data_IF_458065135833
#
_entry.id   IF_458065135833
#
_cell.length_a   1.000
_cell.length_b   1.000
_cell.length_c   1.000
_cell.angle_alpha   90.00
_cell.angle_beta   90.00
_cell.angle_gamma   90.00
#
_symmetry.space_group_name_H-M   'P 1'
#
loop_
_entity.id
_entity.type
_entity.pdbx_description
1 polymer ?
#
# COMPACT_ATOMS: atom_id res chain seq x y z
N UNK A 1 -21.06 11.72 8.16
CA UNK A 1 -21.78 10.47 7.47
C UNK A 1 -21.98 9.52 9.03
N UNK A 2 -23.09 8.90 9.21
CA UNK A 2 -23.81 8.16 10.02
C UNK A 2 -22.12 6.90 10.43
N UNK A 3 -21.84 6.51 11.60
CA UNK A 3 -20.58 5.84 11.71
C UNK A 3 -21.08 3.99 11.41
N UNK A 4 -22.95 3.75 11.25
CA UNK A 4 -22.70 2.70 9.73
C UNK A 4 -22.15 2.69 8.88
N UNK A 5 -21.57 3.64 7.97
CA UNK A 5 -21.01 3.88 6.95
C UNK A 5 -19.57 3.18 7.22
N UNK A 6 -19.02 3.71 7.86
CA UNK A 6 -17.78 2.93 8.39
C UNK A 6 -17.75 1.60 8.24
N UNK A 7 -18.70 0.75 8.59
CA UNK A 7 -19.02 -0.74 8.80
C UNK A 7 -18.88 -1.48 7.41
N UNK A 8 -17.89 -2.49 7.07
CA UNK A 8 -17.33 -2.87 6.29
C UNK A 8 -18.46 -4.19 6.07
N UNK A 9 -19.12 -4.58 5.27
CA UNK A 9 -19.80 -5.94 5.16
C UNK A 9 -19.13 -7.27 4.60
N UNK A 10 -18.91 -8.35 5.63
CA UNK A 10 -18.15 -9.21 5.13
C UNK A 10 -19.07 -10.56 4.67
N UNK A 11 -19.36 -10.50 3.51
CA UNK A 11 -20.40 -11.38 3.01
C UNK A 11 -19.53 -13.01 2.45
N UNK A 12 -20.11 -13.70 2.80
CA UNK A 12 -19.60 -15.16 3.20
C UNK A 12 -19.55 -15.40 2.17
N UNK A 13 -18.15 -16.30 1.60
CA UNK A 13 -17.49 -16.71 0.40
C UNK A 13 -17.85 -18.12 0.28
N UNK A 14 -18.20 -19.17 1.12
CA UNK A 14 -18.47 -20.45 0.97
C UNK A 14 -20.28 -20.32 -0.01
N UNK A 15 -20.75 -19.38 -0.12
CA UNK A 15 -22.14 -19.27 -0.62
C UNK A 15 -22.19 -19.49 -2.30
N UNK A 16 -22.42 -20.66 -2.82
CA UNK A 16 -22.77 -21.40 -4.03
C UNK A 16 -23.67 -21.42 -4.90
N UNK A 17 -23.83 -20.64 -5.90
CA UNK A 17 -25.42 -20.89 -6.44
C UNK A 17 -25.32 -20.75 -8.16
N UNK A 18 -26.51 -20.49 -8.58
CA UNK A 18 -26.26 -20.13 -10.09
C UNK A 18 -25.56 -19.06 -10.66
N UNK A 19 -25.33 -18.42 -10.32
CA UNK A 19 -24.92 -17.03 -10.57
C UNK A 19 -23.58 -17.32 -10.46
N UNK A 20 -23.01 -17.94 -9.18
CA UNK A 20 -21.35 -18.38 -9.57
C UNK A 20 -21.11 -19.50 -10.35
N UNK A 21 -22.26 -20.45 -10.59
CA UNK A 21 -22.32 -21.65 -11.47
C UNK A 21 -21.84 -21.05 -13.03
N UNK A 22 -22.64 -20.23 -13.45
CA UNK A 22 -22.69 -19.67 -14.86
C UNK A 22 -21.48 -18.51 -14.76
N UNK A 23 -20.86 -18.00 -13.54
CA UNK A 23 -19.39 -17.43 -13.71
C UNK A 23 -18.32 -17.83 -13.90
N UNK A 24 -18.36 -19.41 -13.44
CA UNK A 24 -16.84 -20.25 -13.28
C UNK A 24 -16.99 -20.81 -14.78
N UNK A 25 -18.64 -20.91 -15.48
CA UNK A 25 -18.06 -21.72 -16.55
C UNK A 25 -17.59 -20.44 -17.66
N UNK A 26 -18.03 -19.08 -17.50
CA UNK A 26 -17.71 -17.79 -18.06
C UNK A 26 -15.85 -17.94 -18.20
N UNK A 27 -15.30 -17.86 -16.40
CA UNK A 27 -13.85 -17.96 -16.39
C UNK A 27 -13.32 -18.88 -17.01
N UNK A 28 -14.05 -20.57 -17.20
CA UNK A 28 -13.20 -21.20 -17.71
C UNK A 28 -13.13 -21.19 -19.63
N UNK A 29 -14.33 -20.68 -20.03
CA UNK A 29 -14.29 -20.07 -21.30
C UNK A 29 -12.84 -19.48 -21.81
N UNK A 30 -13.16 -17.94 -20.62
CA UNK A 30 -12.30 -16.95 -21.25
C UNK A 30 -11.45 -17.26 -21.09
N UNK A 31 -10.81 -18.03 -19.85
CA UNK A 31 -9.10 -18.67 -19.79
C UNK A 31 -8.73 -19.57 -20.70
N UNK A 32 -9.49 -20.36 -20.69
CA UNK A 32 -8.96 -21.66 -21.83
C UNK A 32 -9.15 -21.05 -23.09
N UNK A 33 -10.35 -20.13 -23.93
CA UNK A 33 -9.94 -19.95 -25.02
C UNK A 33 -8.61 -18.49 -25.19
N UNK A 34 -8.37 -17.88 -24.26
CA UNK A 34 -7.31 -16.79 -24.01
C UNK A 34 -5.78 -17.55 -24.17
N UNK A 35 -6.15 -18.51 -23.54
CA UNK A 35 -4.82 -19.46 -23.43
C UNK A 35 -4.61 -19.62 -24.57
N UNK A 36 -5.24 -20.89 -25.42
CA UNK A 36 -5.34 -21.88 -26.37
C UNK A 36 -4.98 -20.46 -28.06
N UNK A 37 -5.54 -19.62 -28.00
CA UNK A 37 -5.37 -18.36 -28.77
C UNK A 37 -3.95 -18.13 -28.76
N UNK A 38 -3.00 -17.43 -27.65
CA UNK A 38 -1.63 -17.65 -27.51
C UNK A 38 -1.15 -18.52 -27.72
N UNK A 39 -1.21 -19.61 -27.65
CA UNK A 39 -0.71 -20.95 -27.94
C UNK A 39 -0.54 -21.21 -29.23
N UNK A 40 -1.65 -20.66 -30.13
CA UNK A 40 -1.88 -20.99 -31.40
C UNK A 40 -1.17 -19.51 -32.21
N UNK A 41 -1.02 -19.03 -31.93
CA UNK A 41 0.01 -17.61 -31.93
C UNK A 41 1.56 -17.78 -31.83
N UNK A 42 1.62 -18.33 -30.75
CA UNK A 42 3.17 -18.85 -30.73
C UNK A 42 4.15 -18.95 -31.27
N UNK A 43 4.05 -19.97 -32.21
CA UNK A 43 4.75 -20.39 -33.04
C UNK A 43 5.61 -18.89 -33.96
N UNK A 44 4.51 -18.28 -34.46
CA UNK A 44 4.82 -16.89 -35.17
C UNK A 44 5.24 -15.50 -34.50
N UNK A 45 5.33 -15.99 -32.93
CA UNK A 45 5.61 -14.52 -32.54
C UNK A 45 7.35 -15.18 -32.18
N UNK A 46 8.14 -14.02 -31.49
CA UNK A 46 9.65 -13.65 -31.32
C UNK A 46 10.51 -15.21 -31.02
N UNK A 47 11.34 -15.43 -31.53
CA UNK A 47 12.25 -16.60 -31.11
C UNK A 47 12.65 -16.34 -29.78
N UNK A 48 12.69 -17.37 -28.80
CA UNK A 48 13.10 -17.04 -27.46
C UNK A 48 12.34 -17.12 -26.39
N UNK A 49 11.06 -17.13 -26.53
CA UNK A 49 10.22 -17.45 -26.02
C UNK A 49 9.49 -19.11 -25.66
N UNK A 50 9.70 -19.45 -24.33
CA UNK A 50 8.75 -21.06 -24.28
C UNK A 50 7.41 -21.02 -24.43
N UNK A 51 6.82 -22.51 -24.26
CA UNK A 51 5.59 -22.55 -24.52
C UNK A 51 4.53 -22.07 -23.64
N UNK A 52 5.33 -21.80 -21.87
CA UNK A 52 4.61 -21.60 -20.43
C UNK A 52 4.63 -20.33 -20.78
N UNK A 53 5.47 -19.34 -21.47
CA UNK A 53 5.58 -17.90 -21.41
C UNK A 53 4.61 -17.80 -21.92
N UNK A 54 4.04 -18.02 -23.18
CA UNK A 54 2.94 -17.93 -24.00
C UNK A 54 1.61 -18.01 -23.39
N UNK A 55 1.27 -19.54 -22.99
CA UNK A 55 0.52 -19.98 -22.23
C UNK A 55 0.15 -19.05 -20.78
N UNK A 56 0.87 -18.25 -19.74
CA UNK A 56 1.15 -17.22 -18.96
C UNK A 56 0.20 -16.03 -19.43
N UNK A 57 1.09 -15.62 -20.70
CA UNK A 57 0.04 -14.35 -21.53
C UNK A 57 -1.16 -14.58 -21.62
N UNK A 58 -1.29 -15.75 -22.18
CA UNK A 58 -2.45 -16.28 -22.40
C UNK A 58 -3.70 -15.71 -21.40
N UNK A 59 -3.24 -16.43 -20.29
CA UNK A 59 -4.06 -16.13 -18.90
C UNK A 59 -3.83 -15.06 -18.55
N UNK A 60 -2.99 -14.27 -18.77
CA UNK A 60 -3.07 -12.57 -18.36
C UNK A 60 -4.22 -11.88 -18.93
N UNK A 61 -4.27 -12.17 -20.37
CA UNK A 61 -5.05 -11.82 -21.46
C UNK A 61 -6.48 -11.97 -21.01
N UNK A 62 -6.38 -13.28 -20.57
CA UNK A 62 -7.86 -13.68 -19.94
C UNK A 62 -8.42 -13.02 -18.86
N UNK A 63 -7.41 -12.23 -17.70
CA UNK A 63 -7.60 -11.69 -16.69
C UNK A 63 -8.11 -10.60 -16.77
N UNK A 64 -7.24 -9.55 -17.80
CA UNK A 64 -7.83 -7.90 -18.22
C UNK A 64 -9.03 -8.74 -18.75
N UNK A 65 -9.51 -9.55 -19.50
CA UNK A 65 -10.83 -9.56 -19.82
C UNK A 65 -11.76 -10.06 -18.91
N UNK A 66 -11.53 -10.69 -18.05
CA UNK A 66 -12.73 -11.21 -16.96
C UNK A 66 -12.63 -10.06 -15.97
N UNK A 67 -11.55 -9.40 -16.12
CA UNK A 67 -11.64 -7.90 -15.17
C UNK A 67 -11.30 -7.34 -13.74
N UNK A 68 -11.61 -7.20 -13.02
CA UNK A 68 -10.76 -6.11 -11.73
C UNK A 68 -10.39 -7.33 -10.66
N UNK A 69 -11.05 -8.26 -10.99
CA UNK A 69 -10.85 -9.80 -9.54
C UNK A 69 -9.56 -10.54 -10.36
N UNK A 70 -9.32 -10.56 -11.34
CA UNK A 70 -8.44 -11.07 -12.11
C UNK A 70 -7.40 -10.79 -12.13
N UNK A 71 -7.80 -9.10 -12.37
CA UNK A 71 -6.76 -8.30 -12.64
C UNK A 71 -5.74 -8.16 -11.00
N UNK A 72 -6.61 -8.21 -10.35
CA UNK A 72 -6.08 -7.69 -9.04
C UNK A 72 -5.18 -9.47 -8.56
N UNK A 73 -6.13 -10.35 -8.98
CA UNK A 73 -5.17 -11.43 -8.60
C UNK A 73 -3.76 -11.56 -9.46
N UNK A 74 -3.26 -11.10 -10.57
CA UNK A 74 -2.70 -10.65 -11.48
C UNK A 74 -1.77 -9.95 -10.63
N UNK A 75 -1.89 -8.93 -10.11
CA UNK A 75 -1.36 -8.08 -9.09
C UNK A 75 -0.46 -8.51 -7.86
N UNK A 76 -1.22 -9.55 -7.22
CA UNK A 76 -0.71 -10.00 -5.76
C UNK A 76 0.19 -10.96 -6.43
N UNK A 77 0.26 -12.04 -7.82
CA UNK A 77 0.69 -12.58 -8.01
C UNK A 77 2.26 -11.88 -8.96
N UNK A 78 1.99 -11.23 -9.22
CA UNK A 78 3.32 -10.29 -9.88
C UNK A 78 4.14 -9.81 -8.32
N UNK A 79 3.31 -9.53 -7.44
CA UNK A 79 3.91 -8.65 -6.42
C UNK A 79 4.56 -9.91 -5.26
N UNK A 80 4.15 -11.14 -5.60
CA UNK A 80 4.78 -12.14 -5.15
C UNK A 80 5.72 -13.51 -5.97
N UNK A 81 6.61 -12.82 -7.07
CA UNK A 81 7.32 -13.36 -7.92
C UNK A 81 8.26 -14.84 -7.37
N UNK A 82 8.30 -14.39 -6.14
CA UNK A 82 9.20 -15.13 -5.33
C UNK A 82 8.63 -16.62 -5.04
N UNK A 83 7.11 -16.78 -4.87
CA UNK A 83 6.08 -17.81 -4.58
C UNK A 83 5.37 -18.26 -5.71
N UNK A 84 6.08 -18.02 -7.14
CA UNK A 84 5.00 -18.42 -8.46
C UNK A 84 6.38 -18.81 -9.00
N UNK A 85 6.06 -19.73 -10.11
CA UNK A 85 6.35 -19.48 -11.38
C UNK A 85 6.73 -18.57 -12.01
N UNK A 86 8.14 -18.24 -12.73
CA UNK A 86 8.99 -17.56 -13.01
C UNK A 86 7.67 -16.45 -14.11
N UNK A 87 7.34 -17.27 -15.57
CA UNK A 87 7.27 -17.25 -16.45
C UNK A 87 5.57 -16.90 -15.94
N UNK A 88 4.55 -17.03 -14.94
CA UNK A 88 3.76 -16.39 -14.51
C UNK A 88 3.49 -15.28 -13.94
N UNK A 89 4.72 -15.15 -13.29
CA UNK A 89 4.60 -13.87 -12.56
C UNK A 89 5.12 -12.60 -13.22
N UNK A 90 5.76 -12.95 -14.27
CA UNK A 90 6.37 -12.13 -15.51
C UNK A 90 5.39 -11.47 -16.07
N UNK A 91 4.08 -12.33 -16.57
CA UNK A 91 3.36 -12.22 -17.25
C UNK A 91 2.04 -10.98 -16.75
N UNK A 92 1.80 -11.60 -15.44
CA UNK A 92 1.08 -10.90 -14.02
C UNK A 92 1.71 -9.45 -14.08
N UNK A 93 2.64 -8.84 -14.65
CA UNK A 93 3.24 -7.90 -14.63
C UNK A 93 2.43 -6.63 -15.17
N UNK A 94 1.62 -7.17 -16.54
CA UNK A 94 0.70 -6.25 -17.20
C UNK A 94 -0.09 -6.07 -16.72
N UNK A 95 -0.59 -6.95 -15.28
CA UNK A 95 -2.49 -6.29 -14.68
C UNK A 95 -1.60 -4.89 -14.00
N UNK A 96 -0.22 -4.90 -13.85
CA UNK A 96 -0.29 -3.24 -13.23
C UNK A 96 -0.09 -1.93 -14.53
N UNK A 97 -0.78 -2.38 -15.66
CA UNK A 97 -1.10 -1.26 -16.51
C UNK A 97 -2.62 -0.69 -16.12
N UNK A 98 -2.30 0.29 -16.79
CA UNK A 98 -4.07 1.70 -16.67
C UNK A 98 -5.25 0.76 -17.45
N UNK A 99 -6.40 0.56 -16.58
CA UNK A 99 -7.73 -0.05 -16.92
C UNK A 99 -8.45 1.30 -17.21
N UNK A 100 -8.98 0.76 -18.70
CA UNK A 100 -10.05 1.55 -19.48
C UNK A 100 -11.32 2.54 -18.24
N UNK A 101 -11.73 3.85 -18.67
CA UNK A 101 -12.64 4.46 -18.12
C UNK A 101 -13.92 3.92 -18.53
N UNK A 102 -15.07 3.99 -17.71
CA UNK A 102 -16.49 3.42 -17.79
C UNK A 102 -17.31 5.00 -18.52
N UNK A 103 -18.32 4.94 -19.12
CA UNK A 103 -18.69 5.72 -19.32
C UNK A 103 -19.55 7.22 -18.23
N UNK A 104 -19.58 8.03 -18.36
CA UNK A 104 -19.88 9.49 -18.00
C UNK A 104 -21.54 9.36 -17.20
N UNK A 105 -22.19 9.03 -17.92
CA UNK A 105 -23.96 8.68 -17.67
C UNK A 105 -23.81 7.82 -16.51
N UNK A 106 -22.88 6.45 -16.59
CA UNK A 106 -22.82 5.90 -15.36
C UNK A 106 -22.32 6.59 -14.14
N UNK A 107 -21.32 7.59 -14.09
CA UNK A 107 -20.43 7.76 -13.68
C UNK A 107 -21.11 8.80 -12.49
N UNK A 108 -21.81 9.80 -13.46
CA UNK A 108 -23.64 10.33 -12.90
C UNK A 108 -24.37 9.22 -11.99
N UNK A 109 -24.91 8.09 -12.58
CA UNK A 109 -25.77 7.48 -12.17
C UNK A 109 -25.31 7.60 -10.87
N UNK A 110 -23.97 6.76 -10.73
CA UNK A 110 -23.26 6.25 -9.19
C UNK A 110 -23.94 7.36 -8.62
N UNK A 111 -23.22 8.63 -8.72
CA UNK A 111 -23.32 9.65 -7.45
C UNK A 111 -24.63 10.25 -6.89
N UNK A 112 -25.48 10.21 -8.45
CA UNK A 112 -26.91 10.52 -7.70
C UNK A 112 -27.28 9.20 -7.42
N UNK A 113 -27.24 8.02 -6.98
CA UNK A 113 -27.59 6.82 -6.25
C UNK A 113 -27.12 7.06 -4.61
N UNK A 114 -25.87 7.73 -4.82
CA UNK A 114 -25.26 7.53 -3.62
C UNK A 114 -25.72 8.95 -2.78
N UNK A 115 -25.75 10.13 -3.48
CA UNK A 115 -25.92 10.87 -2.26
C UNK A 115 -27.39 11.52 -2.46
N UNK A 116 -28.50 11.48 -3.62
CA UNK A 116 -29.75 11.89 -3.14
C UNK A 116 -30.05 12.65 -4.94
N UNK A 117 -29.26 13.70 -5.00
CA UNK A 117 -29.18 14.85 -5.92
C UNK A 117 -28.32 14.58 -7.57
N UNK A 118 -28.96 15.32 -8.25
CA UNK A 118 -28.25 15.01 -9.84
C UNK A 118 -26.38 15.86 -9.46
N UNK A 119 -25.73 15.26 -10.46
CA UNK A 119 -24.31 16.15 -10.28
C UNK A 119 -24.32 17.58 -10.15
N UNK A 120 -26.01 17.94 -11.34
CA UNK A 120 -26.08 19.63 -11.32
C UNK A 120 -26.41 20.11 -10.50
N UNK A 121 -26.77 19.31 -9.64
CA UNK A 121 -27.22 20.19 -8.03
C UNK A 121 -26.38 20.12 -7.41
N UNK A 122 -25.23 19.50 -7.45
CA UNK A 122 -24.31 18.99 -6.52
C UNK A 122 -22.75 20.03 -6.45
N UNK A 123 -23.12 19.56 -8.18
CA UNK A 123 -21.49 20.91 -7.96
C UNK A 123 -22.20 22.10 -9.33
N UNK A 124 -21.44 22.91 -9.12
CA UNK A 124 -21.08 24.00 -9.81
C UNK A 124 -20.68 23.72 -10.99
N UNK A 125 -19.48 22.93 -11.26
CA UNK A 125 -19.23 22.36 -12.77
C UNK A 125 -18.60 20.70 -12.62
N UNK A 126 -18.95 19.88 -13.02
CA UNK A 126 -18.73 18.43 -12.99
C UNK A 126 -17.88 18.15 -14.69
N UNK A 127 -16.59 17.44 -14.83
CA UNK A 127 -16.01 16.90 -16.09
C UNK A 127 -16.30 15.65 -16.22
N UNK A 128 -17.14 15.00 -17.56
CA UNK A 128 -17.36 14.20 -17.79
C UNK A 128 -16.31 13.46 -18.30
N UNK A 129 -15.08 13.70 -18.62
CA UNK A 129 -13.90 13.16 -18.76
C UNK A 129 -13.12 13.04 -17.77
N UNK A 130 -13.27 11.88 -17.39
CA UNK A 130 -12.34 11.14 -15.98
C UNK A 130 -10.68 11.56 -15.88
N UNK A 131 -10.33 12.32 -15.27
CA UNK A 131 -9.06 12.94 -14.78
C UNK A 131 -7.76 11.40 -14.85
N UNK A 132 -8.31 10.39 -13.96
CA UNK A 132 -7.59 9.07 -13.73
C UNK A 132 -8.89 8.07 -14.09
N UNK A 133 -8.24 6.76 -14.47
CA UNK A 133 -8.78 5.56 -13.90
C UNK A 133 -8.29 4.51 -13.46
N UNK A 134 -8.73 3.51 -12.59
CA UNK A 134 -8.45 2.42 -11.80
C UNK A 134 -9.07 1.63 -11.94
N UNK A 135 -8.56 0.36 -11.15
CA UNK A 135 -9.51 -0.97 -11.28
C UNK A 135 -10.66 -0.64 -11.04
N UNK A 136 -10.84 -0.46 -9.67
CA UNK A 136 -12.12 -0.39 -8.70
C UNK A 136 -13.05 0.92 -9.20
N UNK A 137 -12.00 2.04 -9.73
CA UNK A 137 -12.80 3.56 -9.96
C UNK A 137 -12.43 4.44 -10.58
N UNK A 138 -13.26 5.56 -11.07
CA UNK A 138 -12.30 6.43 -11.80
C UNK A 138 -12.82 7.99 -11.21
N UNK A 139 -11.84 8.63 -11.13
CA UNK A 139 -11.85 10.59 -10.46
C UNK A 139 -11.76 11.36 -11.37
N UNK A 140 -13.01 12.37 -11.52
CA UNK A 140 -13.51 13.11 -12.20
C UNK A 140 -13.23 14.48 -11.70
N UNK A 141 -12.71 16.01 -12.34
CA UNK A 141 -12.76 16.98 -12.00
C UNK A 141 -13.87 17.36 -11.69
N UNK A 142 -14.51 18.35 -10.47
CA UNK A 142 -15.57 18.70 -10.15
C UNK A 142 -14.81 20.51 -10.05
N UNK A 143 -16.27 21.04 -9.51
CA UNK A 143 -16.36 22.17 -8.79
C UNK A 143 -17.33 22.93 -7.69
N UNK A 144 -17.27 23.17 -6.67
CA UNK A 144 -18.43 22.99 -5.45
C UNK A 144 -18.63 24.70 -5.87
N UNK A 145 -20.35 24.67 -5.12
CA UNK A 145 -21.00 25.91 -5.63
C UNK A 145 -20.46 26.93 -4.89
N UNK A 146 -19.33 26.90 -3.61
CA UNK A 146 -18.69 27.78 -3.12
C UNK A 146 -17.44 28.35 -3.88
N UNK A 147 -17.52 27.49 -5.12
CA UNK A 147 -15.94 27.68 -6.07
C UNK A 147 -14.55 26.88 -5.68
N UNK A 148 -14.90 25.77 -4.84
CA UNK A 148 -13.97 25.30 -4.38
C UNK A 148 -13.62 24.23 -5.36
N UNK A 149 -12.07 24.14 -6.10
CA UNK A 149 -11.59 22.96 -7.05
C UNK A 149 -11.61 21.58 -5.78
N UNK A 150 -12.15 20.54 -6.51
CA UNK A 150 -12.78 19.24 -6.05
C UNK A 150 -12.28 18.21 -7.02
N UNK A 151 -11.86 17.03 -6.55
CA UNK A 151 -11.99 15.56 -7.35
C UNK A 151 -13.13 14.84 -6.86
N UNK A 152 -13.98 13.86 -7.75
CA UNK A 152 -14.76 12.83 -6.87
C UNK A 152 -14.59 11.92 -7.59
N UNK A 153 -13.86 10.45 -6.46
CA UNK A 153 -13.42 9.43 -7.07
C UNK A 153 -14.31 8.57 -6.88
N UNK A 154 -15.29 7.88 -7.90
CA UNK A 154 -16.38 7.18 -7.90
C UNK A 154 -16.13 5.78 -8.50
N UNK A 155 -16.72 4.84 -7.83
CA UNK A 155 -16.57 3.75 -7.79
C UNK A 155 -17.12 2.68 -9.27
N UNK A 156 -16.73 1.84 -10.02
CA UNK A 156 -17.77 1.35 -10.82
C UNK A 156 -18.46 0.70 -10.78
N UNK A 157 -19.60 1.28 -11.31
CA UNK A 157 -20.94 0.63 -11.18
C UNK A 157 -21.03 -1.45 -11.17
N UNK A 158 -21.89 -1.66 -10.14
CA UNK A 158 -21.95 -3.17 -9.73
C UNK A 158 -20.37 -3.86 -9.53
N UNK A 159 -19.53 -3.08 -9.16
CA UNK A 159 -18.08 -3.42 -9.05
C UNK A 159 -18.67 -4.46 -8.09
N UNK A 160 -19.27 -4.03 -7.05
CA UNK A 160 -19.29 -4.87 -5.65
C UNK A 160 -19.76 -6.53 -5.97
N UNK A 161 -20.81 -6.11 -6.52
CA UNK A 161 -21.59 -7.53 -6.97
C UNK A 161 -20.62 -8.20 -8.24
N UNK A 162 -20.04 -7.80 -8.94
CA UNK A 162 -19.49 -8.29 -9.51
C UNK A 162 -18.08 -9.40 -9.08
N UNK A 163 -17.09 -8.58 -8.30
CA UNK A 163 -16.01 -8.74 -7.63
C UNK A 163 -16.60 -10.01 -6.51
N UNK A 164 -17.55 -9.85 -5.93
CA UNK A 164 -18.19 -10.86 -5.41
C UNK A 164 -18.50 -12.25 -5.96
N UNK A 165 -19.42 -12.13 -6.56
CA UNK A 165 -19.64 -13.45 -7.30
C UNK A 165 -17.82 -13.71 -7.67
N UNK A 166 -17.16 -13.38 -8.79
CA UNK A 166 -15.82 -13.68 -8.95
C UNK A 166 -15.45 -14.11 -8.12
N UNK A 167 -15.17 -13.79 -6.46
CA UNK A 167 -14.07 -14.56 -5.23
C UNK A 167 -14.44 -15.44 -4.93
N UNK A 168 -16.14 -15.56 -5.04
CA UNK A 168 -17.20 -17.02 -4.25
C UNK A 168 -16.44 -18.21 -5.67
N UNK A 169 -16.62 -18.01 -6.89
CA UNK A 169 -16.55 -18.74 -8.15
C UNK A 169 -14.43 -19.14 -7.71
N UNK A 170 -13.89 -18.19 -7.44
CA UNK A 170 -12.40 -18.28 -7.46
C UNK A 170 -12.17 -19.11 -6.02
N UNK A 171 -12.85 -19.65 -5.14
CA UNK A 171 -12.89 -19.92 -3.41
C UNK A 171 -13.40 -21.36 -4.01
N UNK A 172 -14.23 -21.21 -4.42
CA UNK A 172 -14.94 -22.61 -5.15
C UNK A 172 -13.83 -23.51 -5.61
N UNK A 173 -13.00 -23.11 -7.32
CA UNK A 173 -12.00 -23.52 -7.98
C UNK A 173 -10.86 -23.76 -7.45
N UNK A 174 -10.63 -23.16 -5.76
CA UNK A 174 -9.22 -23.44 -5.31
C UNK A 174 -9.63 -24.48 -4.66
N UNK A 175 -10.70 -24.84 -3.84
CA UNK A 175 -11.01 -25.70 -2.88
C UNK A 175 -10.77 -27.14 -4.00
N UNK A 176 -11.29 -27.19 -5.19
CA UNK A 176 -11.13 -28.19 -6.47
C UNK A 176 -10.01 -28.16 -6.55
N UNK A 177 -8.61 -27.67 -6.75
CA UNK A 177 -7.78 -27.54 -7.61
C UNK A 177 -6.72 -28.16 -6.43
N UNK A 178 -6.67 -27.07 -5.15
CA UNK A 178 -6.19 -27.98 -4.01
C UNK A 178 -5.79 -29.23 -4.15
N UNK A 179 -6.90 -29.92 -4.20
CA UNK A 179 -6.99 -31.79 -4.16
C UNK A 179 -6.52 -32.31 -5.01
N UNK A 180 -6.00 -31.48 -6.58
CA UNK A 180 -5.32 -31.95 -7.49
C UNK A 180 -3.58 -31.50 -7.50
N UNK A 181 -3.61 -30.40 -7.02
CA UNK A 181 -2.35 -29.51 -7.81
C UNK A 181 -1.98 -29.40 -6.35
N UNK A 182 -0.44 -30.19 -6.24
CA UNK A 182 0.21 -30.29 -4.98
C UNK A 182 0.80 -28.42 -4.63
N UNK A 183 1.22 -27.93 -5.49
CA UNK A 183 1.86 -26.91 -5.26
C UNK A 183 0.92 -25.41 -4.30
N UNK A 184 -0.59 -25.71 -5.40
CA UNK A 184 -1.65 -25.29 -4.74
C UNK A 184 -2.36 -25.32 -3.51
N UNK A 185 -2.16 -26.50 -3.06
CA UNK A 185 -2.17 -27.47 -1.80
C UNK A 185 -0.91 -26.71 -0.87
N UNK A 186 -0.07 -26.46 -1.11
CA UNK A 186 0.77 -25.92 -0.33
C UNK A 186 1.37 -24.48 -0.36
N UNK A 187 0.58 -23.93 -1.30
CA UNK A 187 0.76 -22.33 -1.33
C UNK A 187 -0.55 -21.93 -0.81
N UNK A 188 -1.80 -22.84 -0.05
CA UNK A 188 -3.06 -22.31 0.82
C UNK A 188 -3.58 -21.42 -0.22
N UNK A 189 -4.12 -21.64 -1.28
CA UNK A 189 -4.65 -21.04 -2.29
C UNK A 189 -6.22 -20.67 -1.46
N UNK A 190 -6.83 -21.42 -1.14
CA UNK A 190 -7.66 -21.26 -0.05
C UNK A 190 -7.70 -19.82 0.73
N UNK A 191 -6.78 -19.89 1.47
CA UNK A 191 -6.60 -18.66 2.18
C UNK A 191 -5.99 -17.33 1.69
N UNK A 192 -5.05 -17.73 0.29
CA UNK A 192 -4.83 -16.58 0.11
C UNK A 192 -6.43 -15.59 -1.19
N UNK A 193 -6.95 -16.44 -1.33
CA UNK A 193 -8.33 -15.54 -1.61
C UNK A 193 -9.17 -15.23 -0.74
N UNK A 194 -9.58 -15.71 0.25
CA UNK A 194 -9.83 -15.25 1.61
C UNK A 194 -9.30 -14.00 2.02
N UNK A 195 -8.29 -13.61 1.91
CA UNK A 195 -7.16 -12.95 2.21
C UNK A 195 -7.64 -11.51 1.02
N UNK A 196 -7.62 -12.19 0.05
CA UNK A 196 -8.10 -10.83 -1.26
C UNK A 196 -9.23 -10.87 -0.95
N UNK A 197 -10.34 -11.55 -0.59
CA UNK A 197 -11.44 -11.14 -0.18
C UNK A 197 -12.20 -9.94 1.07
N UNK A 198 -11.29 -10.17 1.55
CA UNK A 198 -10.99 -9.36 3.03
C UNK A 198 -10.53 -7.73 2.54
N UNK A 199 -9.71 -7.79 1.68
CA UNK A 199 -9.01 -6.84 1.70
C UNK A 199 -9.85 -6.17 0.33
N UNK A 200 -10.22 -6.65 -0.73
CA UNK A 200 -11.40 -6.45 -1.67
C UNK A 200 -12.71 -5.35 -1.37
N UNK A 201 -12.90 -6.33 -0.15
CA UNK A 201 -14.50 -5.80 0.46
C UNK A 201 -14.01 -5.01 1.19
N UNK A 202 -13.27 -4.72 2.10
CA UNK A 202 -12.90 -3.04 2.80
C UNK A 202 -12.05 -2.12 1.56
N UNK A 203 -12.09 -2.17 0.36
CA UNK A 203 -11.24 -1.15 -0.39
C UNK A 203 -12.58 -0.98 -1.03
N UNK A 204 -13.74 -1.67 -1.37
CA UNK A 204 -14.94 -1.13 -1.85
C UNK A 204 -16.04 -0.33 -0.85
N UNK A 205 -15.21 -0.11 0.23
CA UNK A 205 -15.97 0.78 1.03
C UNK A 205 -15.23 1.94 1.03
N UNK A 206 -15.85 3.00 0.11
CA UNK A 206 -15.06 4.36 -0.17
C UNK A 206 -15.43 5.18 1.09
N UNK A 207 -15.92 4.80 2.32
CA UNK A 207 -16.27 5.72 3.38
C UNK A 207 -15.11 5.33 4.69
N UNK A 208 -14.60 3.95 4.44
CA UNK A 208 -13.37 3.66 5.20
C UNK A 208 -11.91 4.33 4.87
N UNK A 209 -11.83 4.86 3.39
CA UNK A 209 -10.94 5.53 2.34
C UNK A 209 -11.28 7.22 2.94
N UNK A 210 -11.82 7.65 3.00
CA UNK A 210 -12.08 9.34 3.28
C UNK A 210 -11.83 9.20 4.74
N UNK A 211 -12.36 7.91 6.03
CA UNK A 211 -12.23 8.28 7.05
C UNK A 211 -10.86 8.04 7.66
N UNK A 212 -9.99 7.44 6.64
CA UNK A 212 -8.49 7.02 6.92
C UNK A 212 -7.31 8.21 6.54
N UNK A 213 -7.92 9.20 5.08
CA UNK A 213 -7.53 10.13 5.24
C UNK A 213 -7.79 11.13 5.93
N UNK A 214 -9.16 11.10 6.85
CA UNK A 214 -9.38 12.31 7.49
C UNK A 214 -8.39 12.33 8.49
N UNK A 215 -8.23 11.24 8.99
CA UNK A 215 -7.30 10.99 10.30
C UNK A 215 -6.11 11.21 10.00
N UNK A 216 -5.50 10.34 8.90
CA UNK A 216 -4.30 10.98 8.91
C UNK A 216 -4.11 12.51 8.70
N UNK A 217 -4.28 13.02 7.65
CA UNK A 217 -4.96 14.67 7.53
C UNK A 217 -4.45 15.22 8.93
N UNK A 218 -5.33 14.98 9.84
CA UNK A 218 -5.60 15.26 11.11
C UNK A 218 -4.28 14.91 11.84
N UNK A 219 -3.70 14.05 11.60
CA UNK A 219 -2.41 13.46 12.19
C UNK A 219 -1.27 14.30 11.95
N UNK A 220 -0.91 14.38 10.81
CA UNK A 220 0.16 15.26 10.21
C UNK A 220 0.28 16.83 11.25
N UNK A 221 -1.12 17.61 11.29
CA UNK A 221 -0.94 18.74 12.34
C UNK A 221 -0.43 18.27 13.52
N UNK A 222 -0.66 17.37 14.30
CA UNK A 222 -0.46 16.58 15.79
C UNK A 222 0.72 17.64 16.67
N UNK A 223 1.83 17.66 15.91
CA UNK A 223 2.91 18.47 16.30
C UNK A 223 3.56 20.03 16.10
N UNK A 224 2.76 20.31 15.22
CA UNK A 224 2.67 21.95 14.44
C UNK A 224 3.28 22.09 13.73
N UNK A 225 4.73 21.22 13.29
CA UNK A 225 5.80 21.22 12.85
C UNK A 225 5.78 20.82 11.06
N UNK A 226 4.66 19.83 10.72
CA UNK A 226 4.70 18.98 9.62
C UNK A 226 4.42 19.75 8.17
N UNK A 227 4.36 21.33 8.02
CA UNK A 227 3.62 21.98 7.38
C UNK A 227 3.92 22.03 5.83
N UNK A 228 5.08 20.64 5.70
CA UNK A 228 5.89 20.71 4.55
C UNK A 228 4.86 19.57 3.52
N UNK A 229 4.26 18.79 4.27
CA UNK A 229 3.83 17.66 4.45
C UNK A 229 1.86 17.89 4.25
N UNK A 230 0.99 17.50 3.47
CA UNK A 230 -0.60 17.43 3.57
C UNK A 230 -1.02 16.43 2.43
N UNK A 231 -2.69 15.95 2.95
CA UNK A 231 -3.21 15.11 2.42
C UNK A 231 -4.42 15.84 1.58
N UNK A 232 -5.36 15.77 1.17
CA UNK A 232 -6.45 16.30 0.40
C UNK A 232 -7.53 16.22 1.56
N UNK A 233 -7.96 17.61 1.65
CA UNK A 233 -8.92 17.82 2.12
C UNK A 233 -10.83 16.65 1.70
N UNK A 234 -10.94 15.68 3.19
CA UNK A 234 -12.13 14.87 2.49
C UNK A 234 -13.94 16.25 2.69
N UNK A 235 -14.28 16.16 1.40
CA UNK A 235 -16.09 16.61 1.29
C UNK A 235 -16.85 15.98 1.74
N UNK A 236 -16.92 15.96 3.16
CA UNK A 236 -17.68 14.29 3.44
C UNK A 236 -19.17 14.66 3.56
N UNK A 237 -19.79 16.04 3.00
CA UNK A 237 -20.92 16.48 2.45
C UNK A 237 -21.13 15.64 1.02
N UNK A 238 -20.40 15.69 0.24
CA UNK A 238 -20.31 15.18 -1.04
C UNK A 238 -19.55 13.65 -1.07
N UNK A 239 -19.52 12.94 -0.18
CA UNK A 239 -19.11 11.51 0.04
C UNK A 239 -20.38 10.99 0.53
N UNK A 240 -20.27 8.96 -0.27
CA UNK A 240 -20.54 8.28 -0.17
C UNK A 240 -20.60 7.25 -0.19
N UNK A 241 -21.35 5.69 -0.23
CA UNK A 241 -20.57 4.56 -0.15
C UNK A 241 -19.39 4.15 -1.10
N UNK A 242 -20.08 5.01 -2.17
CA UNK A 242 -18.88 4.38 -3.61
C UNK A 242 -18.47 5.78 -4.35
N UNK A 243 -18.68 6.92 -3.22
CA UNK A 243 -18.19 7.95 -3.90
C UNK A 243 -17.27 8.68 -2.41
N UNK A 244 -15.41 9.48 -2.97
CA UNK A 244 -15.33 9.99 -2.23
C UNK A 244 -14.97 11.53 -3.11
N UNK A 245 -15.03 12.48 -2.54
CA UNK A 245 -15.29 13.67 -3.28
C UNK A 245 -13.83 14.80 -2.15
N UNK A 246 -13.43 14.64 -2.41
CA UNK A 246 -11.77 15.45 -2.06
C UNK A 246 -11.12 17.07 -2.81
N UNK A 247 -10.60 17.63 -1.77
CA UNK A 247 -9.71 18.77 -2.42
C UNK A 247 -9.06 18.05 -3.90
N UNK A 248 -8.48 19.31 -4.70
CA UNK A 248 -8.05 19.19 -5.64
C UNK A 248 -6.36 19.49 -5.84
N UNK A 249 -5.65 18.30 -5.34
CA UNK A 249 -4.22 18.93 -5.30
C UNK A 249 -3.92 18.82 -6.94
N UNK A 250 -2.62 19.84 -6.90
CA UNK A 250 -1.51 19.80 -8.58
C UNK A 250 -0.17 19.85 -8.19
N UNK A 251 0.17 19.19 -8.98
CA UNK A 251 1.63 18.67 -8.88
C UNK A 251 2.40 17.94 -10.09
N UNK A 252 3.62 17.07 -9.19
CA UNK A 252 3.98 16.39 -10.17
C UNK A 252 4.11 14.87 -9.16
N UNK A 253 4.40 13.84 -9.85
CA UNK A 253 4.85 12.85 -9.49
C UNK A 253 6.37 12.51 -8.58
N UNK A 254 6.43 12.70 -7.83
CA UNK A 254 8.07 12.66 -6.93
C UNK A 254 8.64 12.06 -7.52
N UNK A 255 8.39 10.84 -8.36
CA UNK A 255 9.53 10.41 -9.05
C UNK A 255 9.37 11.09 -10.27
N UNK A 256 9.10 12.05 -10.72
CA UNK A 256 9.62 12.85 -12.29
C UNK A 256 9.62 14.11 -11.72
N UNK A 257 9.47 14.73 -10.55
CA UNK A 257 10.09 15.47 -9.93
C UNK A 257 11.50 15.81 -9.93
N UNK A 258 11.87 17.23 -10.37
CA UNK A 258 13.67 17.34 -11.13
C UNK A 258 14.01 18.25 -10.22
N UNK A 259 14.35 18.45 -9.11
CA UNK A 259 15.16 19.72 -8.60
C UNK A 259 15.88 20.88 -9.69
N UNK A 260 15.84 21.94 -8.97
CA UNK A 260 16.24 23.16 -9.91
C UNK A 260 17.52 22.84 -10.12
N UNK A 261 18.51 23.61 -10.50
CA UNK A 261 20.26 23.62 -10.45
C UNK A 261 20.83 23.76 -9.31
N UNK A 262 20.02 24.80 -8.69
CA UNK A 262 20.59 24.66 -7.17
C UNK A 262 19.98 24.30 -5.92
N UNK A 263 18.86 23.29 -6.31
CA UNK A 263 17.63 22.75 -5.88
C UNK A 263 17.88 21.46 -4.77
N UNK A 264 19.13 21.06 -4.98
CA UNK A 264 19.49 19.67 -4.19
C UNK A 264 18.82 19.40 -2.44
N UNK A 265 19.59 20.83 -1.72
CA UNK A 265 19.08 20.54 -0.48
C UNK A 265 17.27 20.69 -0.22
N UNK A 266 16.64 21.59 -1.31
CA UNK A 266 15.21 21.72 -1.28
C UNK A 266 14.64 20.07 -1.93
N UNK A 267 15.19 19.55 -2.45
CA UNK A 267 14.26 18.51 -2.81
C UNK A 267 14.93 17.11 -1.53
N UNK A 268 16.39 17.21 -1.29
CA UNK A 268 16.49 17.05 0.31
C UNK A 268 15.60 17.28 1.33
N UNK A 269 14.97 18.31 1.61
CA UNK A 269 14.20 18.53 2.65
C UNK A 269 12.95 18.25 2.51
N UNK A 270 12.36 18.10 1.33
CA UNK A 270 11.00 17.84 0.42
C UNK A 270 11.03 16.39 1.04
N UNK A 271 11.63 15.30 0.86
CA UNK A 271 11.97 13.91 0.75
C UNK A 271 12.25 13.40 2.41
N UNK A 272 12.74 14.24 3.33
CA UNK A 272 13.25 14.05 4.60
C UNK A 272 11.44 14.33 5.62
N UNK A 273 11.05 15.24 4.92
CA UNK A 273 9.64 15.93 5.24
C UNK A 273 8.83 14.93 5.13
N UNK A 274 8.72 14.18 4.17
CA UNK A 274 7.47 13.35 3.73
C UNK A 274 7.91 11.53 4.45
N UNK A 275 9.17 11.32 4.88
CA UNK A 275 9.63 10.31 5.61
C UNK A 275 9.30 10.45 7.22
N UNK A 276 9.69 12.06 7.47
CA UNK A 276 9.34 12.14 8.98
C UNK A 276 7.27 11.73 9.19
N UNK A 277 6.77 12.59 8.63
CA UNK A 277 5.75 12.89 8.80
C UNK A 277 5.30 10.79 8.86
N UNK A 278 5.38 10.37 7.56
CA UNK A 278 5.25 8.61 7.62
C UNK A 278 5.68 7.98 9.09
N UNK A 279 6.93 8.06 9.20
CA UNK A 279 7.47 7.55 10.44
C UNK A 279 6.83 7.94 11.51
N UNK A 280 6.30 9.08 11.78
CA UNK A 280 5.46 9.48 12.71
C UNK A 280 4.32 9.07 12.56
N UNK A 281 3.39 8.42 11.67
CA UNK A 281 2.35 7.77 11.22
C UNK A 281 2.51 6.10 11.71
N UNK A 282 3.58 5.72 11.25
CA UNK A 282 3.76 4.52 11.63
C UNK A 282 4.05 4.11 13.46
N UNK A 283 4.60 4.88 13.98
CA UNK A 283 5.07 4.81 15.32
C UNK A 283 4.47 5.09 16.89
N UNK A 284 3.71 6.67 16.22
CA UNK A 284 2.80 7.42 17.31
C UNK A 284 1.50 7.15 16.66
N UNK A 285 0.88 7.48 15.93
CA UNK A 285 -0.54 7.61 15.71
C UNK A 285 -1.22 6.30 15.16
N UNK A 286 -0.30 5.56 14.72
CA UNK A 286 -0.63 4.17 14.54
C UNK A 286 -0.88 4.03 12.66
N UNK A 287 -2.35 4.22 12.04
CA UNK A 287 -2.68 3.77 10.79
C UNK A 287 -1.38 4.84 10.10
N UNK A 288 -0.35 3.89 8.89
CA UNK A 288 0.32 4.52 7.82
C UNK A 288 -0.12 3.97 6.69
N UNK A 289 0.08 5.51 5.84
CA UNK A 289 0.10 5.03 4.58
C UNK A 289 0.60 4.03 3.58
N UNK A 290 0.06 3.01 3.41
CA UNK A 290 0.46 1.56 2.90
C UNK A 290 1.01 1.14 1.32
N UNK A 291 0.57 2.65 0.73
CA UNK A 291 1.21 2.43 -0.57
C UNK A 291 1.53 4.07 -1.12
N UNK A 292 3.08 4.09 -1.03
CA UNK A 292 3.62 5.59 -0.85
C UNK A 292 4.82 5.23 -2.47
N UNK A 293 4.05 4.60 -3.49
CA UNK A 293 4.82 4.75 -4.92
C UNK A 293 4.16 5.98 -5.18
N UNK A 294 5.35 6.10 -6.67
CA UNK A 294 5.30 7.75 -7.14
C UNK A 294 4.29 8.12 -7.47
N UNK A 295 3.17 7.36 -7.85
CA UNK A 295 1.82 7.70 -8.60
C UNK A 295 0.87 8.43 -7.25
N UNK A 296 1.29 7.94 -5.78
CA UNK A 296 0.32 8.85 -4.75
C UNK A 296 1.31 9.60 -3.74
N UNK A 297 2.23 10.27 -4.12
CA UNK A 297 3.36 11.07 -3.29
C UNK A 297 3.49 12.26 -4.46
N UNK A 298 3.10 13.28 -4.26
CA UNK A 298 3.12 14.17 -5.10
C UNK A 298 3.88 15.29 -4.66
N UNK A 299 5.03 16.30 -5.57
CA UNK A 299 5.59 17.08 -5.05
C UNK A 299 4.46 18.35 -5.84
N UNK A 300 3.78 18.94 -5.18
CA UNK A 300 2.60 20.34 -5.43
C UNK A 300 3.30 21.25 -5.66
N UNK A 301 3.06 22.18 -6.71
CA UNK A 301 2.70 23.29 -7.23
C UNK A 301 3.31 24.39 -5.89
N UNK A 302 3.08 24.42 -5.02
CA UNK A 302 3.11 25.30 -3.47
C UNK A 302 4.33 24.55 -2.50
N UNK A 303 5.26 23.64 -3.42
CA UNK A 303 6.64 23.10 -2.61
C UNK A 303 6.16 21.92 -1.31
N UNK A 304 5.10 21.70 -0.98
CA UNK A 304 4.57 20.74 -0.32
C UNK A 304 4.45 19.49 -0.67
N UNK A 305 4.36 18.57 -0.05
CA UNK A 305 4.73 17.12 -0.63
C UNK A 305 2.95 16.61 -0.08
N UNK A 306 2.42 15.92 -1.06
CA UNK A 306 1.10 15.54 -1.03
C UNK A 306 1.47 14.09 -0.95
N UNK A 307 0.69 13.34 0.07
CA UNK A 307 0.31 11.84 -0.11
C UNK A 307 -1.52 11.42 -0.39
N UNK A 308 -1.42 10.69 -1.50
CA UNK A 308 -2.87 10.83 -1.99
C UNK A 308 -2.93 9.19 -1.97
N UNK A 309 -4.56 9.06 -2.36
CA UNK A 309 -5.15 7.24 -2.32
C UNK A 309 -4.46 6.41 -0.87
N UNK A 310 -5.58 6.64 0.03
CA UNK A 310 -5.73 6.37 0.87
C UNK A 310 -6.59 4.56 0.99
N UNK A 311 -6.50 4.01 -0.02
CA UNK A 311 -7.09 2.57 -0.11
C UNK A 311 -6.22 1.54 0.36
N UNK A 312 -4.68 1.80 1.13
CA UNK A 312 -4.14 0.76 1.38
C UNK A 312 -3.88 1.76 2.34
N UNK A 313 -4.58 0.90 3.76
CA UNK A 313 -3.17 1.67 4.92
C UNK A 313 -3.26 0.56 6.02
N UNK A 314 -2.00 0.46 6.11
CA UNK A 314 -1.48 -0.66 7.29
C UNK A 314 -1.82 -0.19 8.74
N UNK A 315 -2.15 -0.80 10.08
CA UNK A 315 -1.87 -0.18 11.39
C UNK A 315 -1.10 -1.94 12.30
N UNK A 316 0.60 -1.57 12.36
CA UNK A 316 1.30 -2.59 13.05
C UNK A 316 0.35 -2.71 14.63
N UNK A 317 0.02 -3.82 14.92
CA UNK A 317 0.07 -4.75 16.24
C UNK A 317 1.04 -3.56 17.16
N UNK A 318 0.38 -3.21 18.39
CA UNK A 318 0.47 -2.60 19.69
C UNK A 318 2.31 -3.12 20.10
N UNK A 319 2.43 -4.47 19.86
CA UNK A 319 3.69 -5.12 20.25
C UNK A 319 4.93 -5.01 19.45
N UNK A 320 4.47 -4.93 18.06
CA UNK A 320 5.33 -4.48 16.54
C UNK A 320 5.71 -3.47 16.58
N UNK A 321 4.89 -2.58 16.71
CA UNK A 321 4.73 -0.92 16.87
C UNK A 321 6.12 -0.51 18.25
N UNK A 322 5.74 -1.47 19.15
CA UNK A 322 6.70 -0.86 20.84
C UNK A 322 7.96 -1.78 20.09
N UNK A 323 8.58 -2.89 19.60
CA UNK A 323 9.47 -3.18 19.15
C UNK A 323 10.08 -2.49 18.23
N UNK A 324 9.56 -2.31 17.62
CA UNK A 324 10.14 -1.01 16.00
C UNK A 324 10.90 0.11 16.74
N UNK A 325 9.44 0.72 17.12
CA UNK A 325 10.13 2.21 18.48
C UNK A 325 11.41 2.05 19.52
N UNK A 326 11.28 0.44 19.87
CA UNK A 326 12.62 0.64 20.95
C UNK A 326 13.66 0.26 19.72
N UNK A 327 13.71 -0.42 19.01
CA UNK A 327 14.75 -0.88 17.82
C UNK A 327 15.62 0.62 17.06
N UNK A 328 14.37 1.60 17.11
CA UNK A 328 14.88 2.76 16.18
C UNK A 328 15.60 3.83 17.71
N UNK A 329 15.22 3.75 18.54
CA UNK A 329 15.90 4.46 20.28
C UNK A 329 17.14 3.81 20.46
N UNK A 330 17.40 2.27 20.32
CA UNK A 330 18.61 1.44 20.19
C UNK A 330 19.67 2.01 19.18
N UNK A 331 19.13 1.96 18.24
CA UNK A 331 19.81 2.25 17.02
C UNK A 331 20.48 3.84 16.75
N UNK A 332 19.42 4.32 17.39
CA UNK A 332 19.74 5.99 16.89
C UNK A 332 20.32 6.83 18.30
N UNK A 333 20.07 6.46 19.39
CA UNK A 333 20.07 7.14 20.73
C UNK A 333 21.27 6.41 21.52
N UNK A 334 20.91 5.23 22.29
CA UNK A 334 21.30 4.86 23.62
C UNK A 334 22.04 3.66 23.46
N UNK A 335 22.05 2.74 22.07
CA UNK A 335 22.16 1.24 22.09
C UNK A 335 22.21 0.29 22.93
N UNK A 336 20.45 0.56 23.56
CA UNK A 336 19.53 -0.09 24.34
C UNK A 336 18.95 -1.35 23.82
N UNK A 337 19.67 -2.22 23.19
CA UNK A 337 19.05 -3.70 22.58
C UNK A 337 18.28 -4.66 23.86
N UNK A 338 18.49 -4.57 24.87
CA UNK A 338 17.78 -5.11 25.99
C UNK A 338 15.99 -5.38 25.72
N UNK A 339 15.72 -3.80 25.36
CA UNK A 339 14.52 -3.30 25.47
C UNK A 339 13.93 -4.11 24.23
N UNK A 340 14.56 -3.98 23.03
CA UNK A 340 14.42 -4.61 21.63
C UNK A 340 13.84 -6.62 22.19
N UNK A 341 14.99 -6.96 22.23
CA UNK A 341 14.93 -8.51 23.35
C UNK A 341 13.75 -8.50 24.54
N UNK A 342 13.51 -7.56 25.27
CA UNK A 342 12.32 -7.59 25.85
C UNK A 342 10.79 -7.46 25.23
N UNK A 343 10.87 -6.93 23.80
CA UNK A 343 9.92 -7.04 22.71
C UNK A 343 9.71 -8.20 22.41
N UNK A 344 10.92 -8.65 21.83
CA UNK A 344 10.76 -10.16 21.23
C UNK A 344 9.95 -11.20 21.87
N UNK A 345 10.80 -11.13 23.23
CA UNK A 345 9.88 -12.15 24.51
C UNK A 345 8.38 -11.85 24.43
N UNK A 346 7.77 -10.79 24.56
CA UNK A 346 6.40 -10.63 24.53
C UNK A 346 6.13 -11.58 23.27
N UNK A 347 6.21 -11.69 22.36
CA UNK A 347 5.60 -12.43 21.23
C UNK A 347 5.39 -13.82 21.48
N UNK A 348 6.19 -14.11 22.80
CA UNK A 348 5.76 -15.73 22.89
C UNK A 348 7.29 -16.53 22.78
N UNK A 349 8.33 -16.11 22.48
CA UNK A 349 10.12 -16.38 22.12
C UNK A 349 10.68 -16.34 23.17
N UNK A 350 11.66 -17.08 23.17
CA UNK A 350 12.10 -17.58 24.42
C UNK A 350 12.28 -17.43 25.57
N UNK A 351 10.86 -17.93 25.81
CA UNK A 351 9.76 -17.80 27.06
C UNK A 351 10.68 -19.56 27.42
N UNK A 352 11.02 -20.18 26.94
CA UNK A 352 11.70 -21.36 27.49
C UNK A 352 13.49 -21.26 27.40
N UNK A 353 14.10 -20.30 26.94
CA UNK A 353 15.53 -20.21 27.19
C UNK A 353 15.81 -19.82 28.17
N UNK A 354 16.29 -20.16 29.28
CA UNK A 354 17.06 -18.98 30.67
C UNK A 354 18.24 -18.37 30.22
N UNK A 355 17.85 -17.25 28.66
CA UNK A 355 19.12 -17.16 28.60
C UNK A 355 18.59 -15.31 28.80
N UNK A 356 18.65 -14.70 29.43
CA UNK A 356 19.32 -13.14 30.65
C UNK A 356 18.36 -12.19 28.96
N UNK A 357 17.56 -11.09 29.14
CA UNK A 357 17.43 -10.09 28.23
C UNK A 357 18.65 -9.60 27.53
N UNK A 358 19.56 -9.29 28.59
CA UNK A 358 21.17 -8.48 27.76
C UNK A 358 21.79 -9.56 26.98
N UNK A 359 22.04 -10.86 27.13
CA UNK A 359 22.64 -12.02 26.29
C UNK A 359 21.53 -11.91 25.11
N UNK A 360 20.67 -11.59 24.93
CA UNK A 360 18.86 -12.03 23.59
C UNK A 360 19.37 -10.46 23.49
N UNK A 361 19.47 -8.95 23.75
CA UNK A 361 19.91 -8.07 23.20
C UNK A 361 21.13 -8.13 22.62
N UNK A 362 22.13 -9.02 23.02
CA UNK A 362 23.64 -8.72 22.46
C UNK A 362 23.77 -9.61 21.17
N UNK A 363 22.60 -10.95 20.99
CA UNK A 363 22.51 -11.73 19.92
C UNK A 363 22.21 -10.67 18.65
N UNK A 364 20.61 -10.07 19.33
CA UNK A 364 20.47 -8.97 18.03
C UNK A 364 20.72 -8.25 17.70
N UNK A 365 21.48 -7.38 18.22
CA UNK A 365 22.76 -6.25 18.01
C UNK A 365 24.10 -7.46 17.10
N UNK A 366 23.88 -8.37 17.79
CA UNK A 366 24.98 -9.06 16.54
C UNK A 366 24.52 -9.60 15.68
N UNK A 367 23.59 -10.05 15.12
CA UNK A 367 22.67 -10.28 14.35
C UNK A 367 22.42 -9.34 13.33
N UNK A 368 22.13 -7.76 13.56
CA UNK A 368 21.81 -6.70 13.42
C UNK A 368 23.49 -6.08 12.84
N UNK A 369 24.07 -6.58 13.39
CA UNK A 369 25.67 -5.93 13.30
C UNK A 369 26.28 -5.70 11.83
N UNK A 370 26.00 -6.92 10.78
CA UNK A 370 26.27 -6.26 9.38
C UNK A 370 25.75 -5.70 8.65
N UNK A 371 24.43 -5.34 9.42
CA UNK A 371 22.99 -4.51 8.57
C UNK A 371 23.50 -2.85 9.44
N UNK A 372 23.76 -2.84 10.56
CA UNK A 372 24.80 -1.76 11.34
C UNK A 372 25.78 -1.25 11.45
N UNK A 373 27.12 -2.30 10.56
CA UNK A 373 28.27 -1.83 10.20
C UNK A 373 29.23 -2.39 9.38
N UNK A 374 29.00 -2.25 8.14
CA UNK A 374 30.67 -1.69 8.05
C UNK A 374 30.22 -0.25 7.03
N UNK A 375 30.82 1.12 7.94
CA UNK A 375 30.75 2.10 7.65
C UNK A 375 28.76 2.28 8.34
N UNK A 376 28.83 3.03 8.99
CA UNK A 376 27.56 3.12 9.08
C UNK A 376 26.87 4.34 8.26
N UNK A 377 27.34 4.92 7.92
CA UNK A 377 27.24 6.02 6.24
C UNK A 377 26.32 4.74 5.15
N UNK A 378 25.97 3.56 5.20
CA UNK A 378 25.09 2.69 4.31
C UNK A 378 23.85 2.26 4.75
N UNK A 379 23.78 2.64 6.24
CA UNK A 379 22.50 1.86 6.72
C UNK A 379 21.11 1.73 5.72
N UNK A 380 20.53 0.73 5.35
CA UNK A 380 19.31 0.62 4.98
C UNK A 380 18.08 0.08 5.83
N UNK A 381 17.74 0.78 6.15
CA UNK A 381 16.79 0.64 7.62
C UNK A 381 15.49 -0.64 6.66
N UNK A 382 15.58 -0.44 5.18
CA UNK A 382 14.62 -1.87 4.93
C UNK A 382 15.29 -2.96 4.52
N UNK A 383 16.65 -3.24 4.86
CA UNK A 383 17.53 -3.98 5.06
C UNK A 383 17.33 -4.82 6.86
N UNK A 384 17.14 -3.79 7.45
CA UNK A 384 17.25 -4.22 8.86
C UNK A 384 15.70 -4.89 9.23
N UNK A 385 14.82 -4.28 8.99
CA UNK A 385 13.38 -4.46 8.80
C UNK A 385 13.16 -6.19 8.01
N UNK A 386 13.97 -6.42 7.24
CA UNK A 386 14.11 -7.71 6.12
C UNK A 386 14.48 -8.77 7.11
N UNK A 387 15.42 -8.37 7.72
CA UNK A 387 16.67 -9.06 8.54
C UNK A 387 15.41 -9.50 9.90
N UNK A 388 15.06 -9.05 10.18
CA UNK A 388 13.56 -8.96 11.24
C UNK A 388 12.58 -9.80 11.80
N UNK A 389 12.15 -9.84 9.98
CA UNK A 389 11.29 -10.40 9.29
C UNK A 389 12.06 -11.88 9.16
N UNK A 390 12.95 -11.92 8.44
CA UNK A 390 13.54 -13.01 8.61
C UNK A 390 14.02 -14.59 9.70
N UNK A 391 14.99 -13.14 10.60
CA UNK A 391 14.66 -13.56 12.01
C UNK A 391 13.30 -14.23 12.41
N UNK A 392 12.85 -13.39 12.55
CA UNK A 392 11.07 -13.88 13.10
C UNK A 392 10.60 -15.17 12.14
N UNK A 393 10.73 -15.70 10.77
CA UNK A 393 10.46 -16.54 10.20
C UNK A 393 11.81 -17.52 10.24
N UNK A 394 12.74 -18.02 11.27
CA UNK A 394 13.32 -18.51 11.65
C UNK A 394 13.15 -19.01 13.13
N UNK A 395 12.40 -18.42 14.02
CA UNK A 395 12.30 -18.08 15.38
C UNK A 395 10.86 -18.79 15.57
N UNK A 396 9.89 -19.29 13.78
CA UNK A 396 8.66 -19.67 13.80
C UNK A 396 7.53 -18.62 14.46
N UNK A 397 8.11 -17.16 14.51
CA UNK A 397 7.12 -16.41 15.07
C UNK A 397 6.76 -15.92 13.54
N UNK A 398 5.43 -15.74 13.45
CA UNK A 398 4.50 -15.22 11.79
C UNK A 398 4.54 -13.86 12.28
N UNK A 399 4.99 -13.53 11.23
CA UNK A 399 5.15 -11.71 10.78
C UNK A 399 3.89 -11.01 10.37
N UNK A 400 3.39 -10.03 11.32
CA UNK A 400 2.57 -9.45 10.68
C UNK A 400 2.51 -9.28 9.38
N UNK A 401 1.44 -9.14 8.22
CA UNK A 401 1.42 -8.39 7.37
C UNK A 401 1.59 -7.19 6.93
N UNK A 402 0.99 -6.25 7.95
CA UNK A 402 1.45 -5.02 8.05
C UNK A 402 3.30 -4.66 7.94
N UNK A 403 3.78 -5.47 8.89
CA UNK A 403 5.31 -5.25 8.74
C UNK A 403 6.07 -5.84 7.35
N UNK A 404 5.48 -6.36 6.93
CA UNK A 404 5.70 -6.60 5.26
C UNK A 404 5.51 -5.20 4.59
N UNK A 405 4.51 -5.07 5.13
CA UNK A 405 3.67 -3.24 4.14
C UNK A 405 4.73 -1.89 4.35
N UNK A 406 5.44 -2.18 5.53
CA UNK A 406 6.46 -1.34 6.35
C UNK A 406 7.56 -1.25 5.59
N UNK A 407 7.96 -2.58 5.30
CA UNK A 407 9.48 -2.81 5.20
C UNK A 407 9.25 -2.63 3.78
N UNK A 408 8.63 -3.03 2.88
CA UNK A 408 8.25 -2.27 1.47
C UNK A 408 7.89 -1.01 1.44
N UNK A 409 7.04 -0.48 2.10
CA UNK A 409 7.03 1.48 1.65
C UNK A 409 8.32 1.83 2.64
N UNK A 410 9.58 1.78 2.78
CA UNK A 410 10.36 2.22 3.26
C UNK A 410 11.37 1.71 2.06
N UNK A 411 11.29 0.92 1.61
CA UNK A 411 12.26 0.76 -0.04
C UNK A 411 11.70 1.73 -0.76
N UNK A 412 10.86 2.16 -0.78
CA UNK A 412 10.28 3.04 -1.81
C UNK A 412 10.78 4.31 -1.29
N UNK A 413 11.07 4.60 -0.03
CA UNK A 413 11.38 5.79 -0.06
C UNK A 413 12.93 5.63 0.14
N UNK A 414 13.50 4.69 0.31
CA UNK A 414 15.12 4.64 -0.08
C UNK A 414 15.52 5.07 -1.91
N UNK A 415 14.72 4.55 -2.64
CA UNK A 415 14.68 4.55 -3.61
C UNK A 415 14.43 6.05 -4.12
N UNK A 416 13.37 6.76 -3.49
CA UNK A 416 13.37 8.19 -4.00
C UNK A 416 14.43 9.26 -3.10
N UNK A 417 15.12 8.53 -1.80
CA UNK A 417 16.69 9.46 -0.89
C UNK A 417 17.82 9.28 -2.31
N UNK A 418 17.83 8.05 -2.83
CA UNK A 418 18.78 7.61 -3.71
C UNK A 418 18.76 8.74 -5.22
N UNK A 419 17.53 9.31 -5.43
CA UNK A 419 17.08 10.38 -6.10
C UNK A 419 17.11 11.30 -5.72
N UNK A 420 16.49 11.85 -4.88
CA UNK A 420 16.66 13.18 -4.68
C UNK A 420 17.30 13.68 -3.22
N UNK A 421 18.31 12.73 -2.64
CA UNK A 421 18.79 13.41 -1.64
C UNK A 421 19.81 11.98 -1.77
N UNK A 422 20.88 12.65 -2.73
CA UNK A 422 22.08 11.52 -2.57
C UNK A 422 23.12 11.50 -1.58
N UNK A 423 23.23 10.60 -0.89
CA UNK A 423 24.21 10.74 0.48
C UNK A 423 23.59 10.83 1.73
N UNK A 424 22.12 10.83 1.68
CA UNK A 424 21.63 10.89 2.95
C UNK A 424 20.87 9.59 3.52
N UNK A 425 21.11 9.32 4.84
CA UNK A 425 20.76 8.03 5.33
C UNK A 425 19.75 8.22 5.94
N UNK A 426 18.52 7.32 5.91
CA UNK A 426 17.63 7.77 6.61
C UNK A 426 17.40 7.29 8.24
N UNK A 427 18.22 5.91 8.09
CA UNK A 427 18.60 5.41 9.79
C UNK A 427 19.71 6.17 10.52
N UNK A 428 19.71 7.74 10.15
CA UNK A 428 20.76 8.17 10.88
C UNK A 428 20.07 9.65 11.02
N UNK A 429 19.30 9.98 10.41
CA UNK A 429 18.61 11.44 10.80
C UNK A 429 17.94 11.90 11.93
N UNK A 430 18.00 12.57 12.86
CA UNK A 430 17.81 12.61 13.82
C UNK A 430 16.33 13.67 13.54
N UNK A 431 16.05 14.28 12.75
CA UNK A 431 15.06 15.18 12.25
C UNK A 431 13.79 14.31 12.20
N UNK A 432 13.84 13.39 11.60
CA UNK A 432 12.77 12.09 11.41
C UNK A 432 12.43 11.57 12.65
N UNK A 433 13.20 11.65 13.48
CA UNK A 433 12.76 10.98 15.13
C UNK A 433 12.47 11.85 15.91
N UNK A 434 12.44 13.37 16.00
CA UNK A 434 12.26 14.58 16.53
C UNK A 434 11.23 14.63 17.26
N UNK A 435 10.01 13.90 17.07
CA UNK A 435 8.70 13.63 17.46
C UNK A 435 8.18 12.38 17.83
N UNK A 436 9.10 11.25 17.84
CA UNK A 436 9.13 10.16 17.96
C UNK A 436 9.15 10.23 19.34
N UNK A 437 10.67 11.02 19.58
CA UNK A 437 11.65 10.90 20.75
C UNK A 437 12.44 11.98 20.93
N UNK A 438 11.40 12.73 21.45
CA UNK A 438 11.70 14.54 21.27
C UNK A 438 12.67 14.47 22.74
N UNK A 439 12.84 14.41 23.97
CA UNK A 439 13.98 14.23 24.68
C UNK A 439 15.24 13.55 23.84
N UNK A 440 14.92 12.64 24.10
CA UNK A 440 16.13 11.89 23.30
C UNK A 440 17.02 12.54 22.33
N UNK A 441 15.87 12.92 21.40
CA UNK A 441 16.44 13.56 19.96
C UNK A 441 17.45 14.81 20.18
N UNK A 442 17.03 15.49 21.38
CA UNK A 442 16.92 16.72 21.63
C UNK A 442 18.51 16.83 22.78
N UNK A 443 18.39 15.86 23.53
CA UNK A 443 20.10 15.75 24.52
C UNK A 443 20.53 15.81 23.52
N UNK A 444 20.37 14.50 22.43
CA UNK A 444 21.72 14.18 21.45
C UNK A 444 22.20 14.83 20.52
N UNK A 445 21.16 15.87 19.82
CA UNK A 445 21.20 17.09 19.12
C UNK A 445 22.67 17.98 19.70
N UNK A 446 22.40 18.29 20.95
CA UNK A 446 22.81 18.84 21.94
C UNK A 446 24.55 18.41 22.35
N UNK A 447 24.81 16.73 22.43
CA UNK A 447 25.99 15.94 22.61
C UNK A 447 26.50 16.21 21.12
N UNK A 448 26.31 16.07 19.67
CA UNK A 448 26.58 15.84 18.58
C UNK A 448 26.77 17.71 18.05
N UNK A 449 26.53 18.52 18.43
CA UNK A 449 26.72 20.08 17.87
C UNK A 449 25.88 20.24 16.79
N UNK A 450 24.97 19.42 16.42
CA UNK A 450 23.92 19.67 14.68
C UNK A 450 22.87 20.54 15.46
N UNK A 451 23.02 21.62 13.92
CA UNK A 451 21.70 22.21 13.99
C UNK A 451 20.49 21.36 12.97
N UNK A 452 19.57 21.61 13.95
CA UNK A 452 17.69 21.13 13.42
C UNK A 452 17.41 21.82 12.30
N UNK A 453 17.20 21.39 11.15
CA UNK A 453 16.24 22.26 10.76
C UNK A 453 14.60 22.61 11.26
N UNK A 454 14.67 23.77 11.00
CA UNK A 454 13.52 24.51 11.39
C UNK A 454 12.08 23.92 11.19
N UNK A 455 11.85 23.61 10.05
CA UNK A 455 10.68 23.07 9.35
C UNK A 455 11.22 22.16 8.11
#
# INVERSE_FOLDING_TARGET
>A
MPATALEVRMPDLERFGLAQLWRSAIIAVVLSTSIMLALIVWPFRKRGRTWADAASDGMVDGFIALGPTFVKLGQLVASSSGLFPAPVANACLRCLDDVPSFPAEQARSVVQKDLGYSVDDLFAKFDDVPLAAASVAQVHACVLHDGREAVIKIQRPDIYARMLIDLRAAYWGANILEKFVEFLRIANATAIIRDLHNATMTELNSAVEADRQTTFRNNISAFGDNKGVTTPEVYWDYCGPRVICMERMRGVPLDRFVAGPDGIDEARMLIRRGVKVWLESVIVHGPFHGDVHAGNLWVLDDGRIAMLDFGIVGVLPETWRSILSDMFRATLIDGDFARVARGIRSLGYATDYEVDDDQLGMQVATALAPILGRDLGELKLSELIMALIQLGKQWGVASPEELVLFGKQLGYFERYATALAPGWVIGQDLYLFKNVFPEAVAEKVQELGITMPDE
#
